data_IF_247049612474
#
_entry.id   IF_247049612474
#
_cell.length_a   1.000
_cell.length_b   1.000
_cell.length_c   1.000
_cell.angle_alpha   90.00
_cell.angle_beta   90.00
_cell.angle_gamma   90.00
#
_symmetry.space_group_name_H-M   'P 1'
#
loop_
_entity.id
_entity.type
_entity.pdbx_description
1 polymer ?
#
# COMPACT_ATOMS: atom_id res chain seq x y z
N UNK A 1 2.28 -23.29 13.09
CA UNK A 1 0.99 -22.51 12.08
C UNK A 1 1.16 -22.67 10.79
N UNK A 2 0.14 -22.71 9.94
CA UNK A 2 0.54 -22.65 8.18
C UNK A 2 0.62 -21.07 8.19
N UNK A 3 1.46 -20.59 7.49
CA UNK A 3 1.69 -18.93 7.37
C UNK A 3 0.69 -18.86 6.51
N UNK A 4 0.41 -17.23 6.60
CA UNK A 4 -1.04 -16.98 5.84
C UNK A 4 -0.81 -16.98 4.63
N UNK A 5 -1.71 -17.79 3.70
CA UNK A 5 -1.30 -17.68 2.27
C UNK A 5 -1.92 -16.29 1.48
N UNK A 6 -0.81 -16.01 0.78
CA UNK A 6 -0.97 -14.83 0.49
C UNK A 6 -1.69 -14.81 -1.09
N UNK A 7 -2.96 -13.80 -1.57
CA UNK A 7 -3.83 -13.48 -2.50
C UNK A 7 -2.74 -13.23 -3.53
N UNK A 8 -3.38 -13.78 -4.98
CA UNK A 8 -2.16 -13.14 -6.20
C UNK A 8 -2.06 -11.74 -6.08
N UNK A 9 -2.92 -11.19 -5.76
CA UNK A 9 -3.03 -9.11 -5.06
C UNK A 9 -1.75 -9.12 -3.96
N UNK A 10 -1.99 -9.65 -3.34
CA UNK A 10 -1.07 -9.79 -2.23
C UNK A 10 0.08 -10.38 -2.42
N UNK A 11 1.01 -11.19 -3.48
CA UNK A 11 1.89 -11.57 -3.93
C UNK A 11 2.57 -10.57 -4.77
N UNK A 12 1.54 -10.39 -5.77
CA UNK A 12 2.11 -9.20 -6.43
C UNK A 12 2.65 -7.74 -5.46
N UNK A 13 1.77 -7.10 -4.85
CA UNK A 13 2.39 -6.05 -4.28
C UNK A 13 3.44 -6.38 -2.83
N UNK A 14 3.73 -7.44 -2.29
CA UNK A 14 4.61 -7.98 -1.29
C UNK A 14 5.99 -7.40 -1.65
N UNK A 15 6.30 -7.08 -2.89
CA UNK A 15 7.77 -6.12 -3.27
C UNK A 15 7.87 -5.43 -2.67
N UNK A 16 6.90 -4.68 -2.57
CA UNK A 16 6.77 -2.72 -2.57
C UNK A 16 6.19 -2.75 -0.94
N UNK A 17 6.52 -3.78 0.03
CA UNK A 17 6.53 -3.16 1.76
C UNK A 17 7.78 -2.85 1.59
N UNK A 18 7.87 -1.94 2.94
CA UNK A 18 8.64 -0.65 3.40
C UNK A 18 9.38 0.37 1.96
N UNK A 19 8.26 0.68 0.53
CA UNK A 19 8.41 1.68 -0.35
C UNK A 19 7.47 2.55 0.18
N UNK A 20 8.22 3.96 0.02
CA UNK A 20 7.22 5.12 -0.21
C UNK A 20 6.26 4.81 -0.17
N UNK A 21 4.95 5.92 -0.16
CA UNK A 21 4.14 6.06 -1.18
C UNK A 21 3.52 7.47 -0.53
N UNK A 22 3.16 8.39 -1.63
CA UNK A 22 2.34 9.56 -1.69
C UNK A 22 1.65 9.26 -2.46
N UNK A 23 0.21 9.30 -1.77
CA UNK A 23 -1.45 9.52 -2.43
C UNK A 23 -2.06 10.39 -2.16
N UNK A 24 -2.36 11.23 -3.53
CA UNK A 24 -3.45 12.59 -3.00
C UNK A 24 -5.04 11.56 -3.59
N UNK A 25 -5.93 11.32 -2.17
CA UNK A 25 -6.55 11.00 -2.31
C UNK A 25 -7.92 11.91 -2.54
N UNK A 26 -7.84 13.36 -2.33
CA UNK A 26 -8.75 14.55 -2.96
C UNK A 26 -8.17 15.76 -2.89
N UNK A 27 -8.18 16.31 -3.72
CA UNK A 27 -7.88 17.93 -3.73
C UNK A 27 -7.44 18.17 -2.54
N UNK A 28 -5.98 19.11 -2.31
CA UNK A 28 -5.86 18.83 -0.71
C UNK A 28 -5.47 17.80 0.61
N UNK A 29 -5.81 16.61 -0.02
CA UNK A 29 -5.70 15.80 1.06
C UNK A 29 -4.64 14.57 0.37
N UNK A 30 -3.81 14.48 1.17
CA UNK A 30 -2.43 13.40 0.78
C UNK A 30 -1.53 12.81 1.76
N UNK A 31 -1.97 11.51 1.09
CA UNK A 31 -1.76 10.42 2.58
C UNK A 31 0.09 9.78 2.38
N UNK A 32 0.78 10.64 2.90
CA UNK A 32 2.45 10.22 2.83
C UNK A 32 2.57 9.27 3.62
N UNK A 33 3.51 8.44 3.18
CA UNK A 33 3.94 7.38 4.30
C UNK A 33 4.45 6.14 3.38
N UNK A 34 4.67 5.10 4.17
CA UNK A 34 5.36 3.84 3.75
C UNK A 34 4.17 2.69 3.65
N UNK A 35 4.28 1.85 2.38
CA UNK A 35 3.27 0.82 2.31
C UNK A 35 3.65 -0.42 3.56
N UNK A 36 2.88 -0.63 4.33
CA UNK A 36 3.60 -1.40 5.72
C UNK A 36 3.11 -2.75 5.82
N UNK A 37 2.34 -3.46 5.22
CA UNK A 37 1.87 -4.79 4.94
C UNK A 37 0.69 -4.74 4.55
N UNK A 38 -0.50 -6.22 4.85
CA UNK A 38 -1.64 -6.24 4.40
C UNK A 38 -2.52 -5.99 5.70
N UNK A 39 -4.02 -5.49 5.77
CA UNK A 39 -4.56 -5.65 6.90
C UNK A 39 -5.10 -7.18 7.43
N UNK A 40 -4.99 -7.25 8.44
CA UNK A 40 -5.25 -8.60 8.84
C UNK A 40 -6.58 -8.98 8.79
N UNK A 41 -7.64 -8.41 8.88
CA UNK A 41 -8.74 -8.22 9.07
C UNK A 41 -9.62 -8.23 7.57
N UNK A 42 -8.90 -7.75 6.03
CA UNK A 42 -8.95 -7.64 4.73
C UNK A 42 -8.07 -8.25 4.06
N UNK A 43 -8.24 -8.94 3.43
CA UNK A 43 -7.66 -9.49 1.68
C UNK A 43 -7.55 -8.17 0.98
N UNK A 44 -8.22 -7.44 0.95
CA UNK A 44 -8.23 -6.50 -0.39
C UNK A 44 -7.71 -5.29 0.15
N UNK A 45 -7.28 -4.75 1.16
CA UNK A 45 -6.22 -4.13 1.76
C UNK A 45 -5.48 -4.05 1.86
N UNK A 46 -4.58 -2.79 2.14
CA UNK A 46 -3.16 -2.64 2.31
C UNK A 46 -3.14 -1.11 3.68
N UNK A 47 -2.09 -2.15 4.48
CA UNK A 47 -2.15 -0.96 5.44
C UNK A 47 -0.58 0.17 5.43
N UNK A 48 -0.76 1.56 5.17
CA UNK A 48 0.28 2.29 4.98
C UNK A 48 0.30 3.03 6.63
N UNK A 49 1.65 3.41 6.58
CA UNK A 49 2.24 3.72 7.91
C UNK A 49 2.21 5.13 7.70
N UNK A 50 1.62 6.13 8.05
CA UNK A 50 1.90 7.58 8.14
C UNK A 50 2.88 8.00 8.33
N UNK A 51 3.44 9.06 7.76
CA UNK A 51 5.06 9.90 8.16
C UNK A 51 5.24 10.56 8.92
N UNK A 52 3.72 11.80 8.72
CA UNK A 52 3.95 12.52 9.83
C UNK A 52 3.24 12.17 11.44
N UNK A 53 2.49 11.01 11.52
CA UNK A 53 1.81 10.62 12.76
C UNK A 53 2.34 9.24 12.61
N UNK A 54 2.27 8.76 14.11
CA UNK A 54 2.60 7.03 14.50
C UNK A 54 1.79 6.83 14.01
N UNK A 55 0.61 6.78 13.34
CA UNK A 55 -0.58 6.02 13.03
C UNK A 55 -0.77 5.28 11.44
N UNK A 56 -1.82 4.43 11.43
CA UNK A 56 -1.90 3.41 10.61
C UNK A 56 -2.96 4.29 9.84
N UNK A 57 -3.46 4.22 8.24
CA UNK A 57 -4.62 4.07 7.95
C UNK A 57 -4.27 2.76 6.46
N UNK A 58 -5.65 3.02 6.15
CA UNK A 58 -5.87 1.37 5.39
C UNK A 58 -6.13 1.92 3.57
N UNK A 59 -5.65 1.30 2.85
CA UNK A 59 -6.39 1.76 1.46
C UNK A 59 -6.84 0.19 0.41
N UNK A 60 -7.28 0.47 -0.50
CA UNK A 60 -7.67 -0.50 -1.32
C UNK A 60 -6.12 -1.22 -1.52
N UNK A 61 -6.04 -2.43 -1.43
CA UNK A 61 -4.91 -3.12 -2.28
C UNK A 61 -4.60 -2.52 -3.98
N UNK A 62 -5.55 -2.90 -4.68
CA UNK A 62 -5.46 -2.23 -5.89
C UNK A 62 -5.24 -0.90 -6.10
N UNK A 63 -5.53 -0.17 -5.28
CA UNK A 63 -5.07 1.39 -5.14
C UNK A 63 -3.37 1.35 -4.69
N UNK A 64 -2.76 0.65 -4.25
CA UNK A 64 -1.23 1.16 -3.67
C UNK A 64 -0.96 0.16 -4.90
N UNK A 65 -1.29 -1.09 -5.86
CA UNK A 65 -0.56 -1.75 -6.55
C UNK A 65 -0.24 -0.60 -7.75
N UNK A 66 -2.00 -0.01 -8.10
CA UNK A 66 -1.37 0.70 -9.25
C UNK A 66 -0.84 2.03 -9.35
N UNK A 67 -0.67 2.52 -7.58
CA UNK A 67 0.18 3.69 -7.54
C UNK A 67 1.69 3.15 -7.73
N UNK A 68 2.17 1.91 -7.90
CA UNK A 68 3.52 1.43 -7.66
C UNK A 68 4.13 0.89 -8.99
N UNK A 69 2.93 0.49 -9.50
CA UNK A 69 3.10 -0.62 -11.17
C UNK A 69 2.82 0.80 -11.85
N UNK A 70 2.02 2.03 -11.66
CA UNK A 70 1.76 3.04 -12.89
C UNK A 70 2.85 4.49 -12.21
N UNK A 71 3.83 4.29 -11.29
CA UNK A 71 5.03 4.74 -11.32
C UNK A 71 5.98 4.14 -11.89
N UNK A 72 6.01 2.85 -12.04
CA UNK A 72 6.86 2.38 -13.22
C UNK A 72 7.25 2.64 -14.47
N UNK A 73 5.74 3.12 -14.94
CA UNK A 73 5.58 3.60 -16.24
C UNK A 73 6.14 5.26 -16.43
N UNK A 74 6.52 6.02 -15.50
CA UNK A 74 6.72 7.40 -15.51
C UNK A 74 8.55 7.25 -15.21
N UNK A 75 9.28 6.67 -15.60
CA UNK A 75 10.63 6.41 -15.79
C UNK A 75 11.35 6.39 -16.64
N UNK A 76 10.98 7.23 -18.25
CA UNK A 76 11.70 6.83 -19.31
C UNK A 76 11.85 8.83 -19.95
#
# INVERSE_FOLDING_TARGET
MPEPQLTGLQKRASKYINKAFSYQMRPGVVIEGYFSGFDPNSIDRAVIQLSNAADKTTLPLMTVLNYFEGDEEMEL
#
